data_IF_064587372645
#
_entry.id   IF_064587372645
#
_cell.length_a   1.000
_cell.length_b   1.000
_cell.length_c   1.000
_cell.angle_alpha   90.00
_cell.angle_beta   90.00
_cell.angle_gamma   90.00
#
_symmetry.space_group_name_H-M   'P 1'
#
loop_
_entity.id
_entity.type
_entity.pdbx_description
1 polymer ?
#
# COMPACT_ATOMS: atom_id res chain seq x y z
N UNK A 1 -4.86 16.68 0.65
CA UNK A 1 -4.66 15.95 -0.42
C UNK A 1 -4.55 14.59 0.12
N UNK A 2 -5.65 13.86 -1.08
CA UNK A 2 -6.03 12.56 -0.51
C UNK A 2 -5.29 11.65 -0.60
N UNK A 3 -4.99 10.83 0.57
CA UNK A 3 -3.96 9.95 0.64
C UNK A 3 -5.12 7.93 -0.42
N UNK A 4 -4.29 7.74 -1.59
CA UNK A 4 -5.18 7.15 -1.61
C UNK A 4 -4.41 6.02 -2.29
N UNK A 5 -5.13 4.56 -1.74
CA UNK A 5 -4.26 2.64 -2.13
C UNK A 5 -4.80 2.73 -3.25
N UNK A 6 -3.52 2.22 -3.98
CA UNK A 6 -4.01 1.11 -5.32
C UNK A 6 -4.91 -0.41 -4.89
N UNK A 7 -5.74 -0.52 -5.46
CA UNK A 7 -6.07 -1.92 -5.39
C UNK A 7 -5.49 -3.31 -5.88
N UNK A 8 -4.52 -3.31 -6.49
CA UNK A 8 -4.20 -4.07 -6.64
C UNK A 8 -2.72 -4.34 -5.69
N UNK A 9 -2.12 -3.43 -5.40
CA UNK A 9 -1.21 -3.35 -4.51
C UNK A 9 -1.34 -3.20 -3.13
N UNK A 10 -2.04 -2.40 -2.95
CA UNK A 10 -2.35 -2.00 -1.72
C UNK A 10 -1.44 -0.50 -1.33
N UNK A 11 -0.63 -0.24 -2.09
CA UNK A 11 0.06 0.97 -1.79
C UNK A 11 -0.41 1.82 -1.65
N UNK A 12 -0.14 3.19 -0.46
CA UNK A 12 -0.50 4.12 -0.59
C UNK A 12 -0.13 4.83 -0.86
N UNK A 13 -0.43 6.07 -2.02
CA UNK A 13 0.16 6.97 -2.24
C UNK A 13 -0.37 8.48 -2.48
N UNK A 14 0.39 9.46 -2.58
CA UNK A 14 -0.83 10.78 -3.31
C UNK A 14 -0.44 10.98 -4.48
N UNK A 15 0.23 10.65 -5.26
CA UNK A 15 0.09 10.35 -6.53
C UNK A 15 -1.39 10.16 -7.67
N UNK A 16 -0.99 10.59 -8.84
CA UNK A 16 -2.29 9.64 -9.31
C UNK A 16 -1.43 8.51 -9.83
N UNK A 17 -0.76 8.03 -10.01
CA UNK A 17 -0.40 6.41 -10.15
C UNK A 17 0.44 6.38 -9.14
N UNK A 18 0.18 4.46 -9.13
CA UNK A 18 0.79 3.67 -7.80
C UNK A 18 2.89 3.86 -8.27
N UNK A 19 3.28 4.18 -7.55
CA UNK A 19 4.60 3.85 -7.66
C UNK A 19 5.21 2.46 -7.91
N UNK A 20 4.50 1.23 -7.51
CA UNK A 20 4.74 -0.02 -7.50
C UNK A 20 4.21 -0.97 -9.02
N UNK A 21 2.85 -0.58 -8.86
CA UNK A 21 2.32 -1.03 -10.23
C UNK A 21 2.44 -0.38 -11.52
N UNK A 22 2.68 0.55 -11.77
CA UNK A 22 2.04 1.92 -12.43
C UNK A 22 0.78 1.73 -13.23
N UNK A 23 0.20 1.71 -11.79
CA UNK A 23 -1.20 1.64 -12.54
C UNK A 23 -2.14 2.75 -12.01
N UNK A 24 -2.88 3.39 -12.67
CA UNK A 24 -3.88 4.23 -12.12
C UNK A 24 -5.13 4.07 -11.60
N UNK A 25 -5.41 2.63 -10.77
CA UNK A 25 -6.50 1.62 -10.20
C UNK A 25 -5.78 2.30 -8.61
N UNK A 26 -6.37 3.25 -8.23
CA UNK A 26 -6.47 4.09 -6.89
C UNK A 26 -7.61 4.29 -6.33
N UNK A 27 -7.90 4.04 -5.26
CA UNK A 27 -9.00 4.01 -4.44
C UNK A 27 -8.84 5.05 -3.35
N UNK A 28 -9.40 6.08 -3.55
CA UNK A 28 -9.65 6.79 -2.07
C UNK A 28 -10.34 6.27 -0.93
N UNK A 29 -11.36 5.76 -1.18
CA UNK A 29 -12.27 4.66 0.13
C UNK A 29 -11.34 3.10 0.87
N UNK A 30 -10.24 3.25 1.95
CA UNK A 30 -9.63 2.20 1.98
C UNK A 30 -9.48 2.52 4.00
N UNK A 31 -9.25 0.93 4.52
CA UNK A 31 -9.49 1.10 5.90
C UNK A 31 -8.23 0.45 6.08
N UNK A 32 -7.84 0.52 7.06
CA UNK A 32 -6.25 -0.26 7.79
C UNK A 32 -5.33 0.65 7.24
N UNK A 33 -4.20 1.01 8.02
CA UNK A 33 -3.04 1.46 8.06
C UNK A 33 -2.19 0.81 8.15
N UNK A 34 -0.97 0.51 7.53
CA UNK A 34 -0.02 -0.38 7.66
C UNK A 34 1.35 0.11 6.93
N UNK A 35 1.79 0.89 7.67
CA UNK A 35 3.64 0.85 7.74
C UNK A 35 4.42 0.18 8.36
N UNK A 36 5.53 -0.33 6.99
CA UNK A 36 6.63 -1.53 7.10
C UNK A 36 7.62 -0.41 7.19
N UNK A 37 8.34 -0.69 8.41
CA UNK A 37 9.47 -0.40 8.78
C UNK A 37 10.63 -0.70 7.80
N UNK A 38 10.54 -2.40 8.69
CA UNK A 38 11.62 -3.31 8.38
C UNK A 38 10.67 -4.38 7.40
N UNK A 39 10.90 -4.79 6.91
CA UNK A 39 10.36 -5.95 5.43
C UNK A 39 11.03 -7.60 5.80
N UNK A 40 12.22 -7.16 6.13
CA UNK A 40 12.89 -8.48 6.49
C UNK A 40 12.70 -9.01 7.52
N UNK A 41 12.28 -8.29 8.73
CA UNK A 41 12.08 -8.51 10.15
C UNK A 41 10.86 -8.74 10.22
N UNK A 42 9.70 -7.86 9.73
CA UNK A 42 8.04 -7.60 10.34
C UNK A 42 7.92 -8.95 9.77
N UNK A 43 7.08 -9.91 10.55
CA UNK A 43 6.12 -10.32 10.39
C UNK A 43 4.82 -10.23 9.32
N UNK A 44 4.39 -8.83 9.77
CA UNK A 44 3.09 -8.56 9.10
C UNK A 44 3.49 -8.61 7.27
N UNK A 45 5.21 -7.72 7.07
CA UNK A 45 5.97 -7.45 5.82
C UNK A 45 5.61 -9.11 4.85
N UNK A 46 5.81 -10.13 5.72
CA UNK A 46 5.82 -11.45 5.13
C UNK A 46 4.64 -11.92 5.01
N UNK A 47 3.60 -11.95 5.64
CA UNK A 47 1.85 -11.92 5.88
C UNK A 47 1.63 -11.42 4.53
N UNK A 48 2.13 -10.53 4.31
CA UNK A 48 1.62 -9.40 3.25
C UNK A 48 2.45 -9.43 2.04
N UNK A 49 3.45 -10.43 1.89
CA UNK A 49 4.04 -10.47 0.59
C UNK A 49 5.18 -9.41 0.43
N UNK A 50 5.66 -8.52 1.33
CA UNK A 50 5.49 -6.67 1.17
C UNK A 50 7.25 -7.14 1.21
N UNK A 51 7.97 -6.64 0.32
CA UNK A 51 9.54 -6.85 0.29
C UNK A 51 10.30 -5.44 0.63
N UNK A 52 9.28 -4.35 0.51
CA UNK A 52 9.77 -3.13 0.49
C UNK A 52 9.24 -2.40 1.52
N UNK A 53 9.50 -1.31 2.10
CA UNK A 53 9.30 -0.31 3.11
C UNK A 53 8.01 0.85 2.44
N UNK A 54 7.41 1.00 3.43
CA UNK A 54 6.29 1.69 2.74
C UNK A 54 4.98 1.48 3.34
N UNK A 55 4.11 2.49 3.17
CA UNK A 55 2.60 2.55 3.56
C UNK A 55 1.89 1.74 2.65
N UNK A 56 1.04 0.90 3.01
CA UNK A 56 -0.08 -0.15 2.78
C UNK A 56 -1.66 0.22 3.50
N UNK A 57 -2.66 -0.11 2.59
CA UNK A 57 -3.58 0.05 2.98
C UNK A 57 -3.84 -1.91 3.30
N UNK A 58 -4.85 -1.69 4.75
CA UNK A 58 -4.93 -3.33 4.77
C UNK A 58 -6.31 -4.06 3.61
N UNK A 59 -7.14 -2.92 3.77
CA UNK A 59 -8.33 -3.25 2.75
C UNK A 59 -8.95 -1.96 1.89
N UNK A 60 -8.62 -2.44 0.86
CA UNK A 60 -9.03 -1.62 -0.34
C UNK A 60 -10.51 -1.65 -1.14
N UNK A 61 -11.49 -0.60 -1.23
CA UNK A 61 -12.86 -0.78 -1.56
C UNK A 61 -13.35 -0.30 -2.99
#
# INVERSE_FOLDING_TARGET
MSEKACTSCHTITTGNVCPKCKTSSLSDDFSGLVIIFDPEGSAIAKAMNIKEKGQYALKVR
#
